data_IF_924443238249
#
_entry.id   IF_924443238249
#
_cell.length_a   1.000
_cell.length_b   1.000
_cell.length_c   1.000
_cell.angle_alpha   90.00
_cell.angle_beta   90.00
_cell.angle_gamma   90.00
#
_symmetry.space_group_name_H-M   'P 1'
#
loop_
_entity.id
_entity.type
_entity.pdbx_description
1 polymer ?
#
# COMPACT_ATOMS: atom_id res chain seq x y z
N UNK A 1 -29.86 -44.41 -26.47
CA UNK A 1 -28.98 -43.46 -26.57
C UNK A 1 -30.07 -42.75 -27.51
N UNK A 2 -30.18 -41.51 -27.82
CA UNK A 2 -31.11 -40.56 -28.49
C UNK A 2 -30.35 -39.26 -28.22
N UNK A 3 -30.46 -38.41 -29.33
CA UNK A 3 -29.60 -37.38 -29.31
C UNK A 3 -30.21 -36.41 -29.76
N UNK A 4 -30.31 -34.78 -29.11
CA UNK A 4 -30.92 -33.95 -28.93
C UNK A 4 -31.05 -33.25 -30.20
N UNK A 5 -30.92 -33.81 -31.52
CA UNK A 5 -31.37 -33.07 -32.62
C UNK A 5 -31.91 -33.76 -33.53
N UNK A 6 -32.87 -34.52 -32.75
CA UNK A 6 -33.99 -34.91 -33.04
C UNK A 6 -35.22 -34.18 -32.98
N UNK A 7 -34.90 -33.13 -32.36
CA UNK A 7 -36.40 -32.03 -31.49
C UNK A 7 -36.41 -30.95 -32.33
N UNK A 8 -35.95 -30.60 -33.38
CA UNK A 8 -35.77 -29.74 -34.22
C UNK A 8 -35.14 -29.61 -35.73
N UNK A 9 -36.46 -30.40 -36.65
CA UNK A 9 -36.54 -30.31 -37.86
C UNK A 9 -36.95 -29.01 -38.60
N UNK A 10 -36.47 -27.91 -39.07
CA UNK A 10 -37.38 -26.48 -39.43
C UNK A 10 -37.68 -25.66 -39.29
N UNK A 11 -36.78 -24.93 -38.75
CA UNK A 11 -37.39 -23.33 -38.54
C UNK A 11 -36.70 -22.10 -39.62
N UNK A 12 -36.58 -23.00 -40.88
CA UNK A 12 -36.02 -21.97 -42.08
C UNK A 12 -36.87 -20.44 -41.94
N UNK A 13 -36.95 -19.39 -41.48
CA UNK A 13 -37.39 -18.01 -41.45
C UNK A 13 -36.45 -17.74 -42.98
N UNK A 14 -36.88 -18.11 -44.20
CA UNK A 14 -36.67 -16.91 -45.54
C UNK A 14 -37.23 -15.60 -44.77
N UNK A 15 -35.75 -14.66 -44.62
CA UNK A 15 -35.59 -13.39 -44.62
C UNK A 15 -36.04 -12.94 -46.11
N UNK A 16 -37.48 -12.90 -46.57
CA UNK A 16 -37.85 -11.94 -47.28
C UNK A 16 -37.49 -10.33 -47.51
N UNK A 17 -36.45 -10.17 -48.01
CA UNK A 17 -36.55 -8.63 -48.49
C UNK A 17 -37.11 -7.73 -48.70
N UNK A 18 -38.11 -7.07 -48.31
CA UNK A 18 -38.95 -5.66 -48.65
C UNK A 18 -37.85 -4.13 -48.91
N UNK A 19 -38.03 -3.94 -49.81
CA UNK A 19 -37.58 -2.87 -49.69
C UNK A 19 -37.95 -1.19 -48.95
N UNK A 20 -37.39 -1.57 -47.75
CA UNK A 20 -38.38 -0.51 -47.24
C UNK A 20 -38.17 0.98 -47.70
N UNK A 21 -38.88 1.27 -47.71
CA UNK A 21 -39.13 2.78 -48.18
C UNK A 21 -38.50 3.88 -47.72
N UNK A 22 -37.18 4.30 -48.45
CA UNK A 22 -36.22 5.51 -47.82
C UNK A 22 -36.64 6.92 -47.81
N UNK A 23 -37.78 7.14 -47.91
CA UNK A 23 -38.35 8.43 -47.94
C UNK A 23 -39.03 8.38 -46.65
N UNK A 24 -39.17 7.75 -45.95
CA UNK A 24 -39.14 7.56 -44.40
C UNK A 24 -38.87 7.76 -43.51
N UNK A 25 -37.07 7.40 -43.89
CA UNK A 25 -36.48 7.29 -42.89
C UNK A 25 -35.37 9.01 -42.74
N UNK A 26 -35.72 9.32 -44.42
CA UNK A 26 -35.32 10.76 -44.29
C UNK A 26 -36.14 11.47 -43.53
N UNK A 27 -37.05 11.88 -43.44
CA UNK A 27 -38.25 12.94 -42.98
C UNK A 27 -38.37 12.36 -41.36
N UNK A 28 -38.23 11.37 -40.68
CA UNK A 28 -37.96 10.91 -39.66
C UNK A 28 -36.86 11.73 -39.33
N UNK A 29 -35.16 11.34 -40.13
CA UNK A 29 -34.28 11.92 -39.81
C UNK A 29 -34.07 13.77 -39.46
N UNK A 30 -34.95 14.20 -40.40
CA UNK A 30 -34.60 15.87 -40.41
C UNK A 30 -35.93 16.51 -38.85
N UNK A 31 -36.75 15.85 -38.25
CA UNK A 31 -37.40 15.75 -37.08
C UNK A 31 -36.61 15.33 -35.95
N UNK A 32 -35.74 14.83 -35.94
CA UNK A 32 -35.34 14.64 -35.01
C UNK A 32 -33.44 15.37 -34.40
N UNK A 33 -33.07 15.80 -35.44
CA UNK A 33 -31.93 16.63 -35.26
C UNK A 33 -30.43 15.76 -35.48
N UNK A 34 -29.12 16.61 -36.25
CA UNK A 34 -28.46 15.46 -36.29
C UNK A 34 -27.50 14.28 -35.35
N UNK A 35 -27.94 13.16 -36.02
CA UNK A 35 -27.49 11.98 -35.18
C UNK A 35 -26.12 12.51 -35.15
N UNK A 36 -25.63 11.97 -33.97
CA UNK A 36 -23.82 12.20 -33.55
C UNK A 36 -23.29 10.65 -34.15
N UNK A 37 -22.29 11.17 -34.56
CA UNK A 37 -21.89 9.83 -35.54
C UNK A 37 -21.37 8.80 -34.59
N UNK A 38 -21.68 7.53 -35.24
CA UNK A 38 -21.74 6.14 -34.16
C UNK A 38 -20.68 6.18 -33.75
N UNK A 39 -20.17 5.68 -32.67
CA UNK A 39 -19.44 5.08 -32.20
C UNK A 39 -19.12 3.50 -32.32
N UNK A 40 -18.57 2.74 -32.75
CA UNK A 40 -18.68 1.97 -33.22
C UNK A 40 -18.81 0.77 -32.19
N UNK A 41 -19.86 -0.72 -32.37
CA UNK A 41 -20.24 -0.87 -31.17
C UNK A 41 -19.46 -2.54 -31.15
N UNK A 42 -19.06 -2.62 -30.22
CA UNK A 42 -18.69 -3.69 -29.44
C UNK A 42 -19.28 -5.45 -29.76
N UNK A 43 -19.23 -5.89 -30.67
CA UNK A 43 -19.72 -7.19 -31.11
C UNK A 43 -20.14 -7.77 -29.55
N UNK A 44 -20.79 -8.58 -29.39
CA UNK A 44 -21.31 -9.40 -28.55
C UNK A 44 -20.25 -10.98 -28.58
N UNK A 45 -19.86 -11.02 -27.84
CA UNK A 45 -18.97 -12.57 -27.36
C UNK A 45 -17.94 -11.96 -26.47
N UNK A 46 -17.70 -11.54 -25.40
CA UNK A 46 -16.42 -10.91 -24.42
C UNK A 46 -17.04 -10.91 -22.94
N UNK A 47 -17.78 -10.25 -22.72
CA UNK A 47 -18.19 -9.62 -21.61
C UNK A 47 -17.79 -10.55 -20.41
N UNK A 48 -18.26 -11.92 -20.08
CA UNK A 48 -18.15 -12.96 -19.02
C UNK A 48 -16.60 -13.18 -19.02
N UNK A 49 -15.60 -13.43 -19.81
CA UNK A 49 -14.46 -13.61 -19.57
C UNK A 49 -13.67 -12.50 -19.67
N UNK A 50 -14.05 -11.37 -20.33
CA UNK A 50 -13.24 -9.81 -19.89
C UNK A 50 -14.16 -9.56 -18.52
N UNK A 51 -14.90 -9.85 -17.78
CA UNK A 51 -15.44 -9.22 -16.31
C UNK A 51 -14.15 -9.98 -15.65
N UNK A 52 -14.70 -11.50 -15.83
CA UNK A 52 -13.51 -12.55 -15.21
C UNK A 52 -12.24 -12.29 -15.36
N UNK A 53 -11.63 -11.72 -16.27
CA UNK A 53 -10.12 -10.93 -16.37
C UNK A 53 -9.89 -9.99 -15.50
N UNK A 54 -10.79 -9.16 -16.05
CA UNK A 54 -11.03 -7.67 -14.84
C UNK A 54 -10.84 -7.69 -13.48
N UNK A 55 -11.53 -9.09 -13.13
CA UNK A 55 -11.60 -9.01 -11.27
C UNK A 55 -10.59 -9.95 -11.33
N UNK A 56 -9.86 -10.49 -11.93
CA UNK A 56 -8.49 -11.65 -11.99
C UNK A 56 -7.38 -10.40 -12.34
N UNK A 57 -7.50 -9.46 -12.95
CA UNK A 57 -6.54 -8.45 -13.30
C UNK A 57 -5.97 -7.37 -12.10
N UNK A 58 -7.12 -6.77 -11.78
CA UNK A 58 -7.05 -6.02 -10.42
C UNK A 58 -6.15 -6.66 -9.32
N UNK A 59 -4.95 -6.34 -9.23
CA UNK A 59 -4.02 -7.15 -8.21
C UNK A 59 -4.53 -6.39 -7.22
N UNK A 60 -4.83 -7.27 -5.76
CA UNK A 60 -5.32 -6.86 -4.51
C UNK A 60 -4.35 -6.13 -4.00
N UNK A 61 -4.95 -5.07 -3.39
CA UNK A 61 -4.13 -3.53 -3.11
C UNK A 61 -3.76 -2.59 -3.59
N UNK A 62 -4.84 -2.06 -5.39
CA UNK A 62 -4.46 -1.06 -5.86
C UNK A 62 -5.77 -0.23 -5.41
N UNK A 63 -5.92 0.77 -4.88
CA UNK A 63 -6.90 2.16 -4.86
C UNK A 63 -6.79 2.46 -5.97
N UNK A 64 -8.44 2.60 -6.54
CA UNK A 64 -8.27 3.79 -7.61
C UNK A 64 -7.29 5.01 -7.40
N UNK A 65 -6.05 5.49 -8.18
CA UNK A 65 -5.26 6.76 -7.35
C UNK A 65 -6.54 7.59 -8.34
N UNK A 66 -7.16 8.63 -7.63
CA UNK A 66 -7.56 9.72 -8.17
C UNK A 66 -6.20 9.90 -9.48
N UNK A 67 -7.12 10.82 -10.42
CA UNK A 67 -5.84 11.20 -11.05
C UNK A 67 -5.27 12.27 -10.78
N UNK A 68 -3.94 12.34 -10.49
CA UNK A 68 -2.49 13.09 -9.94
C UNK A 68 -3.04 13.83 -11.04
N UNK A 69 -3.15 14.96 -10.14
CA UNK A 69 -2.84 16.56 -11.18
C UNK A 69 -1.11 16.82 -11.96
N UNK A 70 -1.60 17.13 -12.59
CA UNK A 70 -0.10 17.50 -13.45
C UNK A 70 -0.19 18.83 -13.54
N UNK A 71 1.07 19.29 -12.47
CA UNK A 71 1.13 20.77 -12.31
C UNK A 71 1.79 21.45 -13.93
N UNK A 72 0.69 21.71 -14.19
CA UNK A 72 1.32 22.59 -15.71
C UNK A 72 0.46 23.96 -15.32
N UNK A 73 1.10 25.04 -15.14
CA UNK A 73 0.77 25.99 -14.85
C UNK A 73 -0.17 26.81 -16.41
N UNK A 74 -1.00 26.96 -16.43
CA UNK A 74 -1.74 27.82 -17.40
C UNK A 74 -2.14 29.56 -16.92
N UNK A 75 -2.02 30.05 -17.73
CA UNK A 75 -2.01 31.46 -17.62
C UNK A 75 -3.55 31.83 -17.07
N UNK A 76 -4.06 32.41 -15.77
CA UNK A 76 -5.49 32.67 -15.72
C UNK A 76 -5.94 33.34 -16.79
N UNK A 77 -7.41 32.66 -17.00
CA UNK A 77 -8.81 32.40 -17.45
C UNK A 77 -9.85 32.69 -16.40
N UNK A 78 -10.69 33.75 -16.53
CA UNK A 78 -11.83 34.03 -15.94
C UNK A 78 -12.51 33.38 -15.88
N UNK A 79 -13.31 32.57 -14.34
CA UNK A 79 -14.37 31.95 -14.47
C UNK A 79 -15.81 32.82 -15.10
N UNK A 80 -16.75 31.93 -16.12
CA UNK A 80 -18.28 32.11 -16.30
C UNK A 80 -18.65 31.57 -15.66
N UNK A 81 -19.80 32.72 -14.70
CA UNK A 81 -20.94 32.47 -14.24
C UNK A 81 -21.68 31.67 -14.52
N UNK A 82 -21.72 30.57 -14.27
CA UNK A 82 -22.73 30.01 -14.83
C UNK A 82 -24.17 29.98 -14.54
N UNK A 83 -24.96 30.55 -15.69
CA UNK A 83 -26.03 30.73 -15.65
C UNK A 83 -26.88 29.58 -15.66
N UNK A 84 -27.93 28.96 -14.69
CA UNK A 84 -28.88 28.26 -14.95
C UNK A 84 -29.41 28.36 -16.25
N UNK A 85 -29.68 26.68 -16.82
CA UNK A 85 -29.85 26.64 -17.90
C UNK A 85 -31.72 26.17 -17.97
N UNK A 86 -32.02 26.90 -18.57
CA UNK A 86 -33.87 26.77 -18.04
C UNK A 86 -33.98 25.65 -19.75
N UNK A 87 -33.00 25.53 -19.95
CA UNK A 87 -32.97 23.73 -20.61
C UNK A 87 -33.76 22.61 -20.43
N UNK A 88 -32.45 22.53 -18.67
CA UNK A 88 -32.64 21.34 -18.13
C UNK A 88 -33.70 21.22 -16.79
N UNK A 89 -34.79 22.63 -16.80
CA UNK A 89 -35.83 22.59 -16.13
C UNK A 89 -37.11 21.73 -17.25
N UNK A 90 -37.04 22.48 -18.37
CA UNK A 90 -38.00 21.80 -19.19
C UNK A 90 -37.46 20.47 -19.97
N UNK A 91 -36.80 19.67 -19.92
CA UNK A 91 -36.23 18.42 -19.76
C UNK A 91 -36.53 17.63 -18.38
N UNK A 92 -36.24 18.14 -17.04
CA UNK A 92 -36.86 17.50 -15.60
C UNK A 92 -38.85 17.18 -16.30
N UNK A 93 -39.20 18.43 -16.95
CA UNK A 93 -40.62 18.29 -16.81
C UNK A 93 -41.29 18.00 -17.97
N UNK A 94 -40.73 17.60 -18.98
CA UNK A 94 -40.97 16.48 -19.75
C UNK A 94 -40.90 15.00 -19.24
N UNK A 95 -39.48 14.99 -19.12
CA UNK A 95 -39.89 13.77 -18.30
C UNK A 95 -40.81 13.27 -16.95
N UNK A 96 -41.08 14.01 -16.31
CA UNK A 96 -42.34 13.97 -15.59
C UNK A 96 -43.88 13.98 -16.40
N UNK A 97 -43.45 14.65 -17.14
CA UNK A 97 -45.16 14.27 -17.82
C UNK A 97 -44.95 12.74 -18.81
N UNK A 98 -44.57 12.14 -19.28
CA UNK A 98 -43.51 10.82 -20.28
C UNK A 98 -44.09 9.66 -18.53
N UNK A 99 -43.57 10.07 -17.99
CA UNK A 99 -43.76 9.47 -16.41
C UNK A 99 -45.12 9.49 -16.10
N UNK A 100 -46.16 10.36 -16.43
CA UNK A 100 -47.29 10.59 -15.72
C UNK A 100 -48.17 10.35 -16.92
N UNK A 101 -48.07 10.41 -18.36
CA UNK A 101 -48.72 9.68 -19.34
C UNK A 101 -48.97 7.76 -19.50
N UNK A 102 -47.22 7.82 -19.35
CA UNK A 102 -46.92 5.95 -19.44
C UNK A 102 -47.98 5.18 -18.31
N UNK A 103 -48.14 5.97 -17.10
CA UNK A 103 -49.01 5.24 -15.66
C UNK A 103 -50.37 5.39 -16.39
N UNK A 104 -51.22 6.24 -17.20
CA UNK A 104 -52.18 6.10 -17.53
C UNK A 104 -52.88 5.08 -18.72
N UNK A 105 -51.60 4.52 -19.43
CA UNK A 105 -51.83 3.66 -20.11
C UNK A 105 -51.97 2.12 -19.46
N UNK A 106 -51.03 1.88 -18.31
CA UNK A 106 -50.37 0.59 -17.90
C UNK A 106 -52.24 0.68 -16.89
N UNK A 107 -53.00 1.26 -16.51
CA UNK A 107 -54.08 1.07 -15.56
C UNK A 107 -55.61 0.37 -16.21
N UNK A 108 -55.52 0.14 -17.50
CA UNK A 108 -56.49 -0.31 -18.26
C UNK A 108 -56.16 -2.08 -18.78
N UNK A 109 -55.07 -1.96 -18.92
CA UNK A 109 -54.40 -3.73 -18.75
C UNK A 109 -54.43 -4.06 -17.72
N UNK A 110 -53.73 -3.75 -16.62
CA UNK A 110 -53.96 -3.94 -15.01
C UNK A 110 -55.04 -4.61 -14.53
N UNK A 111 -56.80 -4.16 -15.18
CA UNK A 111 -57.79 -4.20 -14.38
C UNK A 111 -58.33 -5.64 -14.95
N UNK A 112 -57.15 -7.01 -15.14
CA UNK A 112 -57.85 -7.84 -15.51
C UNK A 112 -56.45 -8.90 -15.20
N UNK A 113 -55.54 -8.15 -14.93
CA UNK A 113 -54.24 -8.71 -14.04
C UNK A 113 -54.56 -9.10 -12.50
N UNK A 114 -53.96 -10.24 -12.34
CA UNK A 114 -54.30 -10.69 -10.58
C UNK A 114 -53.48 -10.50 -9.75
N UNK A 115 -54.06 -9.05 -9.14
CA UNK A 115 -52.78 -8.17 -8.36
C UNK A 115 -51.96 -9.38 -7.36
N UNK A 116 -52.82 -10.06 -6.97
CA UNK A 116 -51.69 -11.43 -5.95
C UNK A 116 -50.76 -11.68 -7.10
N UNK A 117 -50.54 -11.74 -8.76
CA UNK A 117 -49.41 -12.40 -9.34
C UNK A 117 -48.51 -11.19 -9.29
N UNK A 118 -48.93 -10.17 -9.58
CA UNK A 118 -48.08 -8.97 -9.70
C UNK A 118 -47.09 -9.25 -8.57
N UNK A 119 -47.98 -9.09 -7.02
CA UNK A 119 -47.40 -8.41 -5.79
C UNK A 119 -46.45 -9.86 -5.40
N UNK A 120 -46.37 -10.94 -6.28
CA UNK A 120 -45.86 -12.49 -5.77
C UNK A 120 -44.57 -11.87 -6.69
N UNK A 121 -44.74 -11.59 -7.71
CA UNK A 121 -43.32 -10.98 -8.84
C UNK A 121 -42.33 -9.77 -8.38
N UNK A 122 -43.31 -8.81 -7.47
CA UNK A 122 -42.44 -8.19 -7.00
C UNK A 122 -41.61 -8.41 -5.55
N UNK A 123 -42.09 -9.24 -5.02
CA UNK A 123 -41.64 -9.98 -3.87
C UNK A 123 -40.17 -10.89 -4.24
N UNK A 124 -40.85 -11.34 -5.15
CA UNK A 124 -39.58 -12.11 -5.66
C UNK A 124 -38.09 -11.47 -6.16
N UNK A 125 -38.70 -10.74 -7.08
CA UNK A 125 -37.25 -9.58 -7.20
C UNK A 125 -36.72 -9.01 -6.02
N UNK A 126 -37.82 -8.58 -5.07
CA UNK A 126 -37.18 -8.00 -3.84
C UNK A 126 -36.33 -9.30 -2.60
N UNK A 127 -36.78 -10.24 -2.81
CA UNK A 127 -36.13 -11.89 -2.21
C UNK A 127 -34.89 -11.45 -3.08
N UNK A 128 -34.51 -11.84 -4.67
CA UNK A 128 -33.09 -12.10 -4.88
C UNK A 128 -32.16 -10.63 -4.62
N UNK A 129 -32.86 -9.79 -4.73
CA UNK A 129 -32.27 -8.35 -4.12
C UNK A 129 -31.56 -8.59 -2.76
N UNK A 130 -32.44 -9.02 -1.87
CA UNK A 130 -32.01 -9.13 -0.37
C UNK A 130 -30.71 -10.10 -0.51
N UNK A 131 -31.19 -11.27 -1.21
CA UNK A 131 -30.08 -12.34 -1.17
C UNK A 131 -28.83 -11.80 -1.76
N UNK A 132 -28.54 -11.40 -3.16
CA UNK A 132 -27.57 -10.77 -3.32
C UNK A 132 -27.10 -9.28 -2.45
N UNK A 133 -27.68 -8.70 -1.93
CA UNK A 133 -27.22 -7.43 -1.02
C UNK A 133 -26.44 -8.20 0.36
N UNK A 134 -27.06 -8.93 0.90
CA UNK A 134 -26.34 -10.18 2.14
C UNK A 134 -25.39 -10.75 1.54
N UNK A 135 -24.93 -11.48 0.44
CA UNK A 135 -23.71 -11.90 -0.05
C UNK A 135 -22.55 -10.90 -0.16
N UNK A 136 -23.07 -9.77 -0.65
CA UNK A 136 -22.38 -8.55 -0.55
C UNK A 136 -21.64 -8.07 0.21
N UNK A 137 -22.66 -7.73 1.51
CA UNK A 137 -22.20 -7.72 2.76
C UNK A 137 -21.56 -8.84 3.77
N UNK A 138 -21.69 -10.01 3.40
CA UNK A 138 -21.05 -10.71 3.94
C UNK A 138 -19.70 -11.34 3.39
N UNK A 139 -19.34 -10.95 2.22
CA UNK A 139 -17.84 -10.95 1.77
C UNK A 139 -17.42 -9.57 2.02
N UNK A 140 -18.15 -8.30 1.81
CA UNK A 140 -17.34 -7.52 2.16
C UNK A 140 -16.92 -7.24 3.54
N UNK A 141 -17.76 -7.67 4.99
CA UNK A 141 -17.31 -8.02 6.42
C UNK A 141 -16.13 -8.83 6.46
N UNK A 142 -16.07 -9.97 5.67
CA UNK A 142 -15.23 -11.12 5.76
C UNK A 142 -13.66 -10.07 5.43
N UNK A 143 -13.59 -9.75 3.69
CA UNK A 143 -12.48 -8.80 3.78
C UNK A 143 -11.92 -8.06 4.69
N UNK A 144 -12.97 -6.88 5.03
CA UNK A 144 -12.98 -6.13 6.30
C UNK A 144 -12.24 -6.94 7.24
N UNK A 145 -12.69 -7.81 7.77
CA UNK A 145 -12.13 -8.68 8.89
C UNK A 145 -10.60 -8.83 8.38
N UNK A 146 -10.14 -9.45 7.24
CA UNK A 146 -8.97 -10.36 7.18
C UNK A 146 -7.97 -8.84 6.80
N UNK A 147 -8.35 -8.00 6.27
CA UNK A 147 -7.63 -6.51 6.40
C UNK A 147 -7.27 -5.74 7.36
N UNK A 148 -7.84 -6.36 8.40
CA UNK A 148 -8.03 -5.42 10.12
C UNK A 148 -7.28 -6.77 10.96
N UNK A 149 -7.08 -7.91 10.32
CA UNK A 149 -6.34 -8.87 11.04
C UNK A 149 -4.38 -8.91 10.25
N UNK A 150 -4.77 -8.50 9.11
CA UNK A 150 -3.09 -7.96 8.39
C UNK A 150 -2.71 -7.01 8.93
N UNK A 151 -3.69 -5.90 8.88
CA UNK A 151 -3.35 -4.59 9.59
C UNK A 151 -2.52 -4.37 11.42
N UNK A 152 -2.75 -5.30 11.64
CA UNK A 152 -2.65 -5.29 12.99
C UNK A 152 -1.33 -5.90 13.36
N UNK A 153 -0.97 -7.02 12.09
CA UNK A 153 0.47 -7.68 12.08
C UNK A 153 1.54 -6.66 11.53
N UNK A 154 0.85 -5.88 10.42
CA UNK A 154 1.90 -5.04 9.72
C UNK A 154 2.11 -4.01 10.80
N UNK A 155 1.45 -3.28 11.96
CA UNK A 155 1.54 -2.25 12.88
C UNK A 155 2.52 -2.54 14.04
N UNK A 156 2.47 -4.17 13.61
CA UNK A 156 3.61 -4.81 15.31
C UNK A 156 5.10 -4.85 14.27
N UNK A 157 5.07 -4.88 12.97
CA UNK A 157 6.27 -4.97 12.01
C UNK A 157 6.68 -3.50 11.93
N UNK A 158 5.93 -2.75 11.99
CA UNK A 158 6.50 -1.27 11.83
C UNK A 158 7.20 -1.18 13.30
N UNK A 159 6.53 -1.07 14.16
CA UNK A 159 7.08 -0.88 15.58
C UNK A 159 8.14 -1.26 16.03
N UNK A 160 8.52 -2.75 15.64
CA UNK A 160 9.55 -3.33 15.87
C UNK A 160 10.96 -2.56 15.56
N UNK A 161 10.29 -2.60 13.82
CA UNK A 161 11.52 -1.84 13.01
C UNK A 161 12.11 -0.40 13.39
N UNK A 162 10.86 0.45 13.88
CA UNK A 162 10.88 2.03 14.53
C UNK A 162 11.81 1.68 15.85
N UNK A 163 11.56 0.59 16.55
CA UNK A 163 12.43 0.12 18.15
C UNK A 163 14.06 -0.37 17.85
N UNK A 164 13.94 -0.55 16.38
CA UNK A 164 15.94 -1.12 16.43
C UNK A 164 16.44 0.30 15.93
N UNK A 165 16.19 1.18 15.29
CA UNK A 165 16.54 2.22 14.92
C UNK A 165 16.48 3.48 15.83
N UNK A 166 16.14 3.07 17.29
CA UNK A 166 16.17 4.04 18.30
C UNK A 166 17.93 4.38 18.59
N UNK A 167 18.51 3.53 19.45
CA UNK A 167 19.68 3.31 19.53
C UNK A 167 20.64 2.05 18.49
N UNK A 168 22.29 2.26 18.57
CA UNK A 168 23.00 1.20 18.89
C UNK A 168 23.88 1.11 19.86
N UNK A 169 24.73 -0.32 20.43
CA UNK A 169 25.85 0.25 20.82
C UNK A 169 26.85 1.33 20.27
N UNK A 170 27.94 2.02 20.80
CA UNK A 170 28.78 2.42 20.50
C UNK A 170 30.09 1.29 20.36
N UNK A 171 31.05 1.46 19.32
CA UNK A 171 31.84 0.31 18.79
C UNK A 171 33.32 0.61 19.52
N UNK A 172 33.15 2.21 19.95
CA UNK A 172 34.67 2.28 20.41
C UNK A 172 34.32 1.91 22.10
N UNK A 173 33.31 1.24 22.43
CA UNK A 173 33.22 1.11 23.78
C UNK A 173 33.46 -0.87 24.12
N UNK A 174 33.49 -1.12 23.08
CA UNK A 174 33.81 -2.75 22.62
C UNK A 174 34.98 -3.09 22.66
N UNK A 175 35.69 -4.01 23.88
CA UNK A 175 36.94 -4.31 23.85
C UNK A 175 37.50 -4.96 22.67
N UNK A 176 38.75 -4.95 22.65
CA UNK A 176 39.35 -5.34 21.25
C UNK A 176 39.71 -6.88 21.69
N UNK A 177 38.71 -7.70 21.08
CA UNK A 177 38.48 -9.04 21.35
C UNK A 177 37.62 -9.64 21.47
N UNK A 178 36.38 -8.44 22.17
CA UNK A 178 35.55 -9.20 22.90
C UNK A 178 34.35 -9.02 21.57
N UNK A 179 33.25 -9.63 21.26
CA UNK A 179 32.09 -9.72 20.81
C UNK A 179 30.89 -9.18 21.21
N UNK A 180 30.95 -9.03 22.92
CA UNK A 180 30.03 -8.31 23.66
C UNK A 180 30.27 -7.16 24.06
N UNK A 181 29.66 -6.26 24.16
CA UNK A 181 29.74 -5.03 24.78
C UNK A 181 29.69 -4.67 26.40
N UNK A 182 30.86 -4.31 27.30
CA UNK A 182 30.26 -4.56 28.52
C UNK A 182 29.21 -4.22 29.37
N UNK A 183 29.28 -4.04 30.46
CA UNK A 183 28.28 -3.59 31.17
C UNK A 183 28.01 -2.00 31.21
N UNK A 184 27.69 -1.34 30.28
CA UNK A 184 27.22 0.22 30.55
C UNK A 184 28.33 0.91 29.07
N UNK A 185 28.39 0.03 28.18
CA UNK A 185 28.42 0.45 26.66
C UNK A 185 27.84 1.23 26.86
N UNK A 186 28.11 3.03 25.80
CA UNK A 186 28.05 4.17 25.36
C UNK A 186 26.82 3.44 24.09
N UNK A 187 25.96 4.45 23.83
CA UNK A 187 24.77 4.24 22.69
C UNK A 187 24.72 5.57 21.77
N UNK A 188 24.85 5.55 20.76
CA UNK A 188 24.53 6.27 19.30
C UNK A 188 23.53 6.14 18.98
N UNK A 189 22.62 7.61 19.68
CA UNK A 189 21.48 7.55 18.80
C UNK A 189 21.61 7.74 17.61
N UNK A 190 20.76 6.80 16.62
CA UNK A 190 20.52 6.88 15.14
C UNK A 190 19.23 7.72 14.75
N UNK A 191 18.39 7.97 15.75
CA UNK A 191 17.58 8.24 14.80
C UNK A 191 16.83 9.83 16.25
N UNK A 192 16.21 10.87 15.70
CA UNK A 192 15.70 11.87 16.02
C UNK A 192 15.13 11.15 17.28
N UNK A 193 15.23 11.39 18.59
CA UNK A 193 14.42 10.97 19.84
C UNK A 193 12.86 11.16 19.57
N UNK A 194 12.28 12.62 19.73
CA UNK A 194 11.57 13.16 19.61
C UNK A 194 10.77 12.75 18.41
N UNK A 195 11.14 12.43 16.74
CA UNK A 195 9.93 12.13 15.82
C UNK A 195 10.19 11.03 16.21
N UNK A 196 10.94 9.86 16.55
CA UNK A 196 10.95 8.29 16.89
C UNK A 196 9.77 8.20 18.28
N UNK A 197 9.83 8.77 19.42
CA UNK A 197 8.45 8.63 19.93
C UNK A 197 7.38 9.44 19.13
N UNK A 198 7.36 10.13 18.48
CA UNK A 198 5.56 10.62 17.86
C UNK A 198 6.11 9.88 17.38
N UNK A 199 5.95 8.95 16.62
CA UNK A 199 6.03 8.17 15.52
C UNK A 199 5.48 6.51 16.01
N UNK A 200 6.53 6.09 16.98
CA UNK A 200 5.80 5.37 17.74
C UNK A 200 4.53 5.29 18.86
N UNK A 201 4.23 6.88 19.05
CA UNK A 201 3.24 7.01 19.96
C UNK A 201 1.79 7.26 18.71
N UNK A 202 1.67 7.41 17.19
CA UNK A 202 1.30 7.32 16.21
C UNK A 202 0.54 5.66 15.86
N UNK A 203 2.45 4.95 15.64
CA UNK A 203 1.88 3.20 15.60
C UNK A 203 0.96 2.69 16.66
N UNK A 204 1.04 3.48 18.04
CA UNK A 204 0.25 2.68 19.21
C UNK A 204 -1.80 2.76 19.09
N UNK A 205 -1.42 4.17 18.92
CA UNK A 205 -2.58 4.92 18.52
C UNK A 205 -3.38 3.91 17.24
N UNK A 206 -2.54 3.87 16.55
CA UNK A 206 -3.06 3.13 14.95
C UNK A 206 -3.63 1.65 15.59
N UNK A 207 -2.77 0.98 16.08
CA UNK A 207 -2.85 -0.01 16.90
C UNK A 207 -4.08 -0.78 17.93
N UNK A 208 -4.25 0.47 18.90
CA UNK A 208 -5.23 0.68 19.79
C UNK A 208 -6.74 1.04 18.52
N UNK A 209 -6.97 1.90 17.59
CA UNK A 209 -8.31 1.58 16.81
C UNK A 209 -8.39 1.09 15.98
N UNK A 210 -7.67 0.03 15.67
CA UNK A 210 -7.54 -1.23 14.97
C UNK A 210 -7.97 -1.83 15.93
N UNK A 211 -7.64 -2.79 17.12
CA UNK A 211 -8.04 -3.45 17.98
C UNK A 211 -9.64 -2.90 18.57
N UNK A 212 -9.79 -1.54 18.68
CA UNK A 212 -11.15 -0.89 19.45
C UNK A 212 -12.36 -0.97 17.92
N UNK A 213 -11.74 -1.45 16.86
CA UNK A 213 -12.51 -1.60 15.52
C UNK A 213 -13.27 -3.00 15.79
N UNK A 214 -14.83 -2.78 15.94
CA UNK A 214 -15.82 -3.87 16.10
C UNK A 214 -16.96 -3.77 14.62
N UNK A 215 -16.98 -4.58 14.15
CA UNK A 215 -17.33 -5.11 12.85
C UNK A 215 -18.76 -5.25 13.03
N UNK A 216 -19.87 -4.82 12.82
CA UNK A 216 -21.05 -4.73 12.53
C UNK A 216 -21.81 -5.95 12.20
N UNK A 217 -22.36 -6.31 12.89
CA UNK A 217 -22.99 -7.73 12.60
C UNK A 217 -24.03 -7.85 11.78
N UNK A 218 -24.07 -8.74 11.04
CA UNK A 218 -24.73 -8.92 9.87
C UNK A 218 -26.06 -9.14 10.41
N UNK A 219 -27.15 -8.83 9.90
CA UNK A 219 -28.44 -8.96 9.96
C UNK A 219 -28.56 -10.74 9.92
N UNK A 220 -29.70 -11.48 10.20
CA UNK A 220 -30.21 -12.88 10.30
C UNK A 220 -30.64 -12.99 8.90
N UNK A 221 -30.00 -14.08 8.26
CA UNK A 221 -30.47 -14.46 6.84
C UNK A 221 -31.96 -14.38 6.27
N UNK A 222 -32.69 -13.38 5.57
CA UNK A 222 -33.56 -13.70 5.22
C UNK A 222 -33.80 -14.85 4.40
N UNK A 223 -35.94 -15.20 5.86
CA UNK A 223 -36.54 -16.28 4.99
C UNK A 223 -37.96 -15.94 5.41
N UNK A 224 -38.61 -16.13 4.14
CA UNK A 224 -39.98 -15.73 3.86
C UNK A 224 -40.59 -16.81 5.46
N UNK A 225 -41.60 -16.01 5.66
CA UNK A 225 -42.90 -16.94 6.62
C UNK A 225 -42.91 -17.81 5.77
N UNK A 226 -43.77 -19.38 6.13
CA UNK A 226 -44.59 -20.63 5.44
C UNK A 226 -46.22 -19.97 5.77
N UNK A 227 -46.40 -18.99 4.83
CA UNK A 227 -47.83 -18.69 5.00
C UNK A 227 -48.08 -19.13 3.33
N UNK A 228 -50.02 -19.66 3.46
CA UNK A 228 -50.85 -19.89 1.99
C UNK A 228 -50.36 -18.82 1.30
N UNK A 229 -49.71 -18.89 -0.16
CA UNK A 229 -49.51 -18.06 -1.45
C UNK A 229 -50.41 -17.39 -2.01
N UNK A 230 -51.49 -18.07 -1.71
CA UNK A 230 -53.11 -16.99 -2.30
C UNK A 230 -53.56 -16.44 -0.94
N UNK A 231 -53.33 -16.08 -0.37
CA UNK A 231 -53.69 -15.27 0.75
C UNK A 231 -52.98 -13.48 0.63
N UNK A 232 -53.73 -12.79 0.21
CA UNK A 232 -53.22 -11.36 -0.29
C UNK A 232 -52.86 -10.41 1.13
N UNK A 233 -53.29 -10.90 2.71
CA UNK A 233 -52.94 -11.02 3.78
C UNK A 233 -51.41 -11.18 3.63
N UNK A 234 -51.25 -12.08 3.36
CA UNK A 234 -49.99 -12.92 3.62
C UNK A 234 -49.07 -12.69 2.76
N UNK A 235 -49.41 -11.93 1.35
CA UNK A 235 -48.17 -11.44 0.54
C UNK A 235 -48.02 -10.17 0.99
N UNK A 236 -48.68 -9.21 1.51
CA UNK A 236 -48.60 -8.17 1.96
C UNK A 236 -47.70 -7.84 3.49
N UNK A 237 -47.33 -8.99 4.23
CA UNK A 237 -47.01 -9.01 5.49
C UNK A 237 -45.32 -9.42 5.00
N UNK A 238 -45.45 -10.52 3.80
CA UNK A 238 -44.08 -10.85 3.48
C UNK A 238 -43.56 -9.57 2.63
N UNK A 239 -44.08 -8.90 1.90
CA UNK A 239 -43.54 -7.56 1.47
C UNK A 239 -43.19 -6.87 2.42
N UNK A 240 -44.12 -6.69 3.60
CA UNK A 240 -43.78 -5.56 4.45
C UNK A 240 -42.23 -5.77 5.52
N UNK A 241 -42.44 -7.22 5.65
CA UNK A 241 -41.08 -7.98 6.04
C UNK A 241 -39.83 -8.01 5.18
N UNK A 242 -39.59 -7.94 3.65
CA UNK A 242 -38.38 -8.02 2.89
C UNK A 242 -38.09 -6.51 2.65
N UNK A 243 -39.15 -5.52 2.76
CA UNK A 243 -38.58 -3.84 2.50
C UNK A 243 -38.11 -3.49 3.96
N UNK A 244 -38.78 -4.06 5.13
CA UNK A 244 -37.64 -3.77 6.72
C UNK A 244 -36.69 -4.73 6.50
N UNK A 245 -36.38 -6.10 6.22
CA UNK A 245 -34.85 -6.40 5.62
C UNK A 245 -33.93 -5.64 4.61
N UNK A 246 -34.59 -5.23 3.77
CA UNK A 246 -33.63 -4.10 2.55
C UNK A 246 -33.47 -2.65 4.08
N UNK A 247 -33.96 -2.21 4.61
CA UNK A 247 -33.52 -1.24 5.33
C UNK A 247 -32.99 -1.16 6.42
N UNK A 248 -33.13 -2.75 7.18
CA UNK A 248 -31.79 -3.26 8.01
C UNK A 248 -30.40 -3.25 7.51
N UNK A 249 -30.86 -3.83 5.76
CA UNK A 249 -29.44 -4.41 5.14
C UNK A 249 -28.84 -2.86 4.92
N UNK A 250 -29.39 -1.58 4.28
CA UNK A 250 -28.83 -0.90 4.40
C UNK A 250 -28.34 -0.30 4.99
N UNK A 251 -28.66 -0.45 6.26
CA UNK A 251 -27.92 0.14 7.27
C UNK A 251 -26.65 -0.68 8.25
N UNK A 252 -26.78 -1.74 7.79
CA UNK A 252 -25.49 -2.76 7.72
C UNK A 252 -24.44 -2.14 6.77
N UNK A 253 -24.70 -1.61 5.52
CA UNK A 253 -23.97 -1.32 4.98
C UNK A 253 -23.33 -0.08 4.88
N UNK A 254 -24.43 1.24 5.55
CA UNK A 254 -24.02 2.22 5.93
C UNK A 254 -22.61 2.47 7.26
N UNK A 255 -22.62 1.55 7.68
CA UNK A 255 -21.94 0.89 9.58
C UNK A 255 -20.60 0.36 8.24
N UNK A 256 -21.08 -0.34 8.30
CA UNK A 256 -19.80 -0.69 7.26
C UNK A 256 -18.71 -0.55 6.71
N UNK A 257 -19.32 0.77 5.78
CA UNK A 257 -18.32 1.74 4.78
C UNK A 257 -18.19 3.06 6.54
N UNK A 258 -18.76 3.66 7.37
CA UNK A 258 -18.08 4.09 8.43
C UNK A 258 -16.79 3.24 9.30
N UNK A 259 -16.96 2.11 9.20
CA UNK A 259 -16.04 1.36 9.72
C UNK A 259 -14.61 1.65 8.96
N UNK A 260 -15.22 1.83 7.56
CA UNK A 260 -13.79 1.50 6.42
C UNK A 260 -13.29 3.16 6.54
N UNK A 261 -14.33 3.81 6.47
CA UNK A 261 -13.53 5.45 6.41
C UNK A 261 -12.89 5.96 7.59
N UNK A 262 -12.84 4.89 8.81
CA UNK A 262 -12.22 5.34 9.90
C UNK A 262 -11.15 4.55 10.13
N UNK A 263 -10.75 3.44 9.36
CA UNK A 263 -9.76 3.14 9.67
C UNK A 263 -8.48 3.54 8.24
N UNK A 264 -8.70 4.01 7.11
CA UNK A 264 -8.77 4.70 6.54
C UNK A 264 -7.83 5.84 6.68
N UNK A 265 -8.74 6.75 7.31
CA UNK A 265 -8.64 7.90 8.28
C UNK A 265 -7.47 8.01 9.23
N UNK A 266 -7.08 6.38 9.85
CA UNK A 266 -6.66 6.16 11.04
C UNK A 266 -5.21 5.96 10.67
N UNK A 267 -5.11 5.10 9.37
CA UNK A 267 -4.09 4.23 8.33
C UNK A 267 -3.28 6.06 7.66
N UNK A 268 -3.85 7.28 7.23
CA UNK A 268 -3.54 8.52 6.85
C UNK A 268 -2.62 9.21 8.25
N UNK A 269 -3.15 8.98 9.15
CA UNK A 269 -2.39 9.98 10.31
C UNK A 269 -1.53 8.91 10.97
N UNK A 270 -0.97 7.87 10.74
CA UNK A 270 0.28 6.96 10.56
C UNK A 270 0.70 7.62 9.56
N UNK A 271 0.35 7.13 8.46
CA UNK A 271 1.29 7.69 7.16
C UNK A 271 1.86 8.85 7.64
N UNK A 272 1.26 10.22 7.63
CA UNK A 272 2.01 11.71 8.30
C UNK A 272 2.91 11.22 8.75
N UNK A 273 2.50 10.52 10.26
CA UNK A 273 3.84 10.54 11.06
C UNK A 273 4.93 9.59 11.02
N UNK A 274 4.95 8.67 10.05
CA UNK A 274 5.82 8.27 9.26
C UNK A 274 6.56 9.01 8.63
N UNK A 275 5.84 9.62 7.22
CA UNK A 275 6.21 10.35 6.62
C UNK A 275 6.85 12.10 7.36
N UNK A 276 6.74 12.28 8.78
CA UNK A 276 7.54 13.27 9.36
C UNK A 276 8.66 12.59 10.16
N UNK A 277 8.59 11.26 10.36
CA UNK A 277 9.98 10.94 11.46
C UNK A 277 11.00 10.51 9.99
N UNK A 278 10.53 9.96 8.08
CA UNK A 278 11.92 10.06 7.90
C UNK A 278 12.42 11.01 7.38
N UNK A 279 11.65 12.07 7.21
CA UNK A 279 12.19 13.51 6.88
C UNK A 279 13.32 13.78 7.78
N UNK A 280 13.27 13.65 8.86
CA UNK A 280 14.56 13.47 9.45
C UNK A 280 16.11 13.16 9.71
N UNK A 281 16.25 11.67 8.89
CA UNK A 281 16.98 10.89 8.23
C UNK A 281 17.88 11.85 7.95
N UNK A 282 17.74 12.79 6.62
CA UNK A 282 18.84 13.74 6.15
C UNK A 282 19.81 14.11 7.19
N UNK A 283 19.17 14.84 7.77
CA UNK A 283 20.13 15.56 9.11
C UNK A 283 20.29 14.69 9.95
N UNK A 284 20.22 13.65 10.65
CA UNK A 284 20.90 12.78 11.18
C UNK A 284 21.88 12.53 10.94
N UNK A 285 21.90 12.10 9.50
CA UNK A 285 23.12 11.63 8.79
C UNK A 285 24.44 12.49 8.78
N UNK A 286 24.31 13.73 8.63
CA UNK A 286 24.69 15.25 8.43
C UNK A 286 25.66 15.30 9.61
N UNK A 287 24.59 15.14 10.73
CA UNK A 287 25.67 14.94 12.00
C UNK A 287 26.13 13.62 12.72
N UNK A 288 25.62 12.05 12.00
CA UNK A 288 26.65 11.42 12.24
C UNK A 288 27.86 11.46 11.64
N UNK A 289 28.02 12.20 10.01
CA UNK A 289 29.03 12.20 9.67
C UNK A 289 30.33 13.25 10.41
N UNK A 290 29.28 14.56 10.94
CA UNK A 290 30.06 15.34 11.25
C UNK A 290 30.47 15.34 12.62
N UNK A 291 30.29 13.94 13.14
CA UNK A 291 30.43 13.88 14.77
C UNK A 291 32.04 12.49 14.47
N UNK A 292 31.98 12.17 13.26
CA UNK A 292 33.05 10.79 13.07
C UNK A 292 33.94 11.59 11.77
N UNK A 293 34.38 12.64 11.89
CA UNK A 293 35.05 12.90 10.90
C UNK A 293 36.60 12.56 9.86
N UNK A 294 36.85 11.51 10.69
CA UNK A 294 38.05 10.76 10.36
C UNK A 294 37.82 9.40 9.77
N UNK A 295 36.81 8.96 9.83
CA UNK A 295 35.88 7.57 8.86
C UNK A 295 36.18 8.08 7.63
N UNK A 296 36.32 6.91 6.76
CA UNK A 296 36.32 7.11 5.15
C UNK A 296 35.20 7.51 4.54
N UNK A 297 36.03 8.14 3.35
CA UNK A 297 34.88 9.18 2.63
C UNK A 297 33.89 7.95 2.32
N UNK A 298 34.34 6.66 2.14
CA UNK A 298 33.46 5.70 1.12
C UNK A 298 32.04 5.48 2.67
N UNK A 299 32.08 5.31 3.72
CA UNK A 299 31.52 5.12 4.95
C UNK A 299 30.62 6.12 4.70
N UNK A 300 30.59 7.98 4.88
CA UNK A 300 30.62 8.76 5.11
C UNK A 300 29.43 9.12 4.14
N UNK A 301 29.63 8.53 2.27
CA UNK A 301 28.67 8.58 1.45
C UNK A 301 27.58 7.34 1.26
N UNK A 302 28.04 6.47 2.57
CA UNK A 302 27.07 5.41 2.80
C UNK A 302 25.94 5.61 3.05
N UNK A 303 26.27 6.37 4.89
CA UNK A 303 25.56 6.74 5.66
C UNK A 303 24.36 7.71 5.10
N UNK A 304 25.05 8.31 3.93
CA UNK A 304 24.35 9.67 3.39
C UNK A 304 22.69 8.57 2.65
N UNK A 305 23.56 8.05 1.78
CA UNK A 305 23.04 7.59 1.00
C UNK A 305 21.68 6.55 1.41
N UNK A 306 21.93 6.12 2.34
CA UNK A 306 20.92 5.32 3.34
C UNK A 306 19.92 6.29 3.70
N UNK A 307 20.08 7.30 4.44
CA UNK A 307 19.26 8.36 5.12
C UNK A 307 18.69 8.94 3.87
N UNK A 308 18.83 8.90 2.72
CA UNK A 308 17.95 9.16 1.43
C UNK A 308 17.35 8.46 0.88
N UNK A 309 17.58 6.78 1.09
CA UNK A 309 17.22 5.60 0.56
C UNK A 309 15.74 5.75 1.83
N UNK A 310 16.01 5.66 3.15
CA UNK A 310 15.14 6.24 4.13
C UNK A 310 14.22 7.33 3.96
N UNK A 311 14.19 8.49 2.95
CA UNK A 311 13.72 9.46 2.85
C UNK A 311 12.66 9.20 1.69
N UNK A 312 12.91 8.50 0.89
CA UNK A 312 12.54 7.91 -0.10
C UNK A 312 11.43 7.04 0.13
N UNK A 313 11.84 6.14 0.81
CA UNK A 313 11.09 5.35 1.08
C UNK A 313 9.60 5.12 1.94
N UNK A 314 8.58 3.82 1.38
CA UNK A 314 7.28 3.82 1.98
C UNK A 314 7.55 2.92 3.82
N UNK A 315 7.81 3.20 4.74
CA UNK A 315 7.73 2.85 5.61
C UNK A 315 6.88 1.96 6.39
N UNK A 316 5.16 1.50 5.47
CA UNK A 316 4.61 1.21 5.53
C UNK A 316 4.33 -0.45 5.18
N UNK A 317 5.54 -0.45 4.33
CA UNK A 317 6.10 -1.37 3.55
C UNK A 317 7.54 -2.15 4.42
N UNK A 318 7.47 -3.69 4.20
CA UNK A 318 8.59 -4.42 4.36
C UNK A 318 9.55 -4.12 4.14
N UNK A 319 9.35 -4.04 2.83
CA UNK A 319 10.76 -2.89 1.99
C UNK A 319 11.29 -1.51 2.28
N UNK A 320 10.56 -0.64 2.85
CA UNK A 320 10.69 0.46 3.09
C UNK A 320 10.96 0.26 5.05
N UNK A 321 10.83 -0.48 5.41
CA UNK A 321 11.24 -0.94 7.29
C UNK A 321 12.84 -1.34 6.84
N UNK A 322 13.11 -1.97 5.97
CA UNK A 322 14.17 -3.01 5.71
C UNK A 322 15.41 -1.29 5.77
N UNK A 323 15.05 -0.12 5.25
CA UNK A 323 15.90 0.94 4.80
C UNK A 323 15.95 1.41 6.06
N UNK A 324 15.32 1.54 7.02
CA UNK A 324 16.03 2.02 8.50
C UNK A 324 17.10 0.75 8.96
N UNK A 325 16.67 -0.60 8.88
CA UNK A 325 17.91 -1.11 9.53
C UNK A 325 19.44 -1.14 8.72
N UNK A 326 19.17 -0.37 7.05
CA UNK A 326 20.54 -0.58 6.34
C UNK A 326 21.07 1.14 7.27
N UNK A 327 20.08 1.65 7.20
CA UNK A 327 21.12 3.44 7.59
C UNK A 327 21.50 2.86 9.24
N UNK A 328 20.82 2.39 10.21
CA UNK A 328 21.35 1.85 11.29
C UNK A 328 22.46 1.38 10.86
N UNK A 329 22.96 -0.07 10.40
CA UNK A 329 23.80 -0.65 10.06
C UNK A 329 25.43 0.57 9.53
N UNK A 330 24.77 1.49 8.36
CA UNK A 330 26.01 2.54 8.02
C UNK A 330 26.60 3.25 8.88
N UNK A 331 25.62 3.51 10.04
CA UNK A 331 25.90 4.57 10.95
C UNK A 331 26.88 3.71 12.11
N UNK A 332 26.94 2.61 11.82
CA UNK A 332 27.54 1.61 13.29
C UNK A 332 28.81 1.28 12.31
N UNK A 333 28.94 1.34 11.19
CA UNK A 333 29.87 0.84 10.03
C UNK A 333 30.82 2.60 10.12
N UNK A 334 30.12 3.65 9.59
CA UNK A 334 30.93 5.18 10.20
C UNK A 334 31.82 4.75 11.57
N UNK A 335 30.97 4.53 12.81
CA UNK A 335 31.44 4.67 13.96
C UNK A 335 33.15 3.63 14.06
N UNK A 336 32.48 2.27 13.82
CA UNK A 336 33.88 1.56 13.67
C UNK A 336 34.87 2.07 13.08
N UNK A 337 34.69 2.32 11.62
CA UNK A 337 36.05 3.08 11.31
C UNK A 337 36.52 4.09 11.43
N UNK A 338 35.77 5.05 12.65
CA UNK A 338 36.20 6.11 12.77
C UNK A 338 37.39 5.75 14.10
N UNK A 339 36.44 4.62 14.78
CA UNK A 339 37.64 3.89 15.77
C UNK A 339 38.77 3.32 15.54
N UNK A 340 38.28 2.40 14.59
CA UNK A 340 39.87 2.26 13.86
C UNK A 340 40.65 3.25 13.20
N UNK A 341 40.29 4.16 12.44
CA UNK A 341 41.21 5.34 12.07
C UNK A 341 41.97 6.04 13.18
N UNK A 342 41.41 6.07 13.96
CA UNK A 342 42.50 6.88 15.56
C UNK A 342 43.09 5.97 15.87
N UNK A 343 42.75 4.69 15.98
CA UNK A 343 43.65 3.39 16.99
C UNK A 343 44.65 3.14 15.96
N UNK A 344 44.70 3.37 14.52
CA UNK A 344 45.91 3.48 13.73
C UNK A 344 46.71 4.42 13.66
N UNK A 345 46.42 5.85 14.13
CA UNK A 345 47.08 7.33 14.35
C UNK A 345 47.50 7.02 15.65
N UNK A 346 47.11 6.64 16.55
CA UNK A 346 47.80 6.67 17.70
C UNK A 346 49.01 5.31 17.92
N UNK A 347 48.46 4.51 17.26
CA UNK A 347 49.55 3.47 17.23
C UNK A 347 50.88 4.41 16.51
N UNK A 348 51.14 4.94 15.03
CA UNK A 348 52.04 5.67 14.20
C UNK A 348 52.36 6.60 15.64
N UNK A 349 51.30 7.13 15.74
CA UNK A 349 52.42 8.20 16.71
C UNK A 349 53.41 7.59 18.34
N UNK A 350 52.94 6.21 18.43
CA UNK A 350 53.77 5.43 19.38
C UNK A 350 54.78 5.26 18.56
N UNK A 351 54.56 4.80 17.68
CA UNK A 351 55.84 4.22 16.45
C UNK A 351 56.57 5.56 16.79
N UNK A 352 56.17 6.72 16.39
CA UNK A 352 57.51 7.67 15.97
C UNK A 352 58.12 7.84 17.64
N UNK A 353 57.43 7.97 18.15
CA UNK A 353 57.73 8.11 19.54
C UNK A 353 58.94 7.12 20.32
N UNK A 354 58.52 6.30 20.30
CA UNK A 354 59.61 4.89 20.14
C UNK A 354 60.75 5.29 19.74
N UNK A 355 60.63 5.52 18.27
CA UNK A 355 61.92 5.70 16.96
C UNK A 355 62.83 7.01 17.25
N UNK A 356 61.69 7.90 18.06
CA UNK A 356 62.59 9.02 18.40
C UNK A 356 63.50 9.18 19.89
N UNK A 357 62.80 8.00 20.61
CA UNK A 357 63.57 7.33 21.85
C UNK A 357 64.67 7.02 21.94
N UNK A 358 64.76 5.93 20.35
CA UNK A 358 65.74 4.95 20.59
C UNK A 358 67.27 5.77 19.33
N UNK A 359 66.56 6.62 18.65
CA UNK A 359 67.68 7.84 18.33
C UNK A 359 68.28 8.57 19.37
N UNK A 360 67.41 9.20 20.00
CA UNK A 360 68.05 9.87 21.41
C UNK A 360 68.97 8.53 22.24
N UNK A 361 68.97 7.48 22.66
CA UNK A 361 69.50 6.09 23.07
C UNK A 361 70.33 5.53 22.52
N UNK A 362 70.88 6.15 21.48
CA UNK A 362 72.49 5.55 20.67
C UNK A 362 73.21 6.43 20.54
N UNK A 363 74.40 5.63 21.55
CA UNK A 363 75.51 5.80 21.92
C UNK A 363 75.97 6.78 20.37
N UNK A 364 76.30 8.07 19.82
CA UNK A 364 76.94 8.66 18.71
C UNK A 364 78.51 7.46 17.85
N UNK A 365 78.22 7.11 16.89
CA UNK A 365 79.61 5.98 16.93
C UNK A 365 80.85 6.41 16.66
N UNK A 366 81.60 5.97 18.10
CA UNK A 366 82.76 6.58 18.12
C UNK A 366 83.63 6.72 16.42
N UNK A 367 83.83 7.66 16.47
CA UNK A 367 84.65 8.07 15.20
C UNK A 367 86.25 7.94 15.46
N UNK A 368 86.48 7.09 15.97
CA UNK A 368 87.88 6.05 16.06
C UNK A 368 88.67 6.27 14.19
N UNK A 369 89.77 6.82 14.12
CA UNK A 369 90.35 6.76 12.73
C UNK A 369 90.05 5.11 12.65
N UNK A 370 89.72 4.81 11.34
CA UNK A 370 90.26 3.55 10.40
C UNK A 370 92.23 3.53 10.09
N UNK A 371 92.28 3.05 10.72
CA UNK A 371 93.74 2.64 10.19
C UNK A 371 93.49 1.08 9.36
N UNK A 372 94.05 0.89 8.18
CA UNK A 372 93.79 -0.32 7.50
C UNK A 372 94.71 -1.09 8.32
N UNK A 373 94.03 -2.62 9.09
CA UNK A 373 95.06 -3.37 9.05
C UNK A 373 94.98 -4.65 8.28
N UNK A 374 95.59 -5.07 7.25
CA UNK A 374 95.95 -6.45 6.12
C UNK A 374 95.62 -7.37 7.20
N UNK A 375 95.45 -8.12 7.75
CA UNK A 375 95.60 -9.74 8.05
C UNK A 375 94.48 -10.67 7.22
N UNK A 376 94.87 -12.09 7.16
CA UNK A 376 94.33 -12.52 6.04
C UNK A 376 92.97 -13.62 6.36
N UNK A 377 93.02 -14.33 5.43
CA UNK A 377 91.01 -15.01 5.53
C UNK A 377 91.15 -16.24 6.39
N UNK A 378 91.14 -16.27 7.59
CA UNK A 378 90.46 -17.60 8.07
C UNK A 378 88.98 -18.01 7.35
N UNK A 379 89.06 -19.08 6.96
CA UNK A 379 87.92 -20.04 6.52
C UNK A 379 86.76 -20.25 7.29
N UNK A 380 85.56 -20.60 6.43
CA UNK A 380 84.80 -21.07 7.54
C UNK A 380 84.47 -22.19 8.17
N UNK A 381 84.27 -22.25 9.38
CA UNK A 381 84.07 -23.45 10.35
C UNK A 381 82.31 -23.73 9.92
N UNK A 382 81.94 -24.97 9.58
CA UNK A 382 80.54 -24.96 9.27
C UNK A 382 79.28 -25.20 10.28
N UNK A 383 78.17 -25.16 9.81
CA UNK A 383 76.84 -25.34 10.49
C UNK A 383 76.66 -26.23 11.49
N UNK A 384 75.94 -26.65 12.65
CA UNK A 384 75.55 -27.94 13.06
C UNK A 384 74.32 -27.75 12.33
N UNK A 385 73.91 -28.72 11.74
CA UNK A 385 72.54 -29.33 10.87
C UNK A 385 71.07 -30.16 12.40
N UNK A 386 70.03 -29.24 11.69
CA UNK A 386 68.72 -29.82 12.50
C UNK A 386 68.56 -31.16 13.17
N UNK A 387 68.27 -30.98 14.37
CA UNK A 387 67.75 -32.32 14.38
C UNK A 387 66.72 -32.44 13.95
N UNK A 388 66.08 -33.42 13.69
CA UNK A 388 64.64 -34.41 14.07
C UNK A 388 64.54 -35.05 14.98
N UNK A 389 63.19 -35.90 14.85
CA UNK A 389 62.56 -36.18 16.22
C UNK A 389 61.97 -35.71 17.77
N UNK A 390 60.48 -36.21 17.76
CA UNK A 390 59.34 -37.21 17.51
C UNK A 390 57.56 -36.70 17.24
#
# INVERSE_FOLDING_TARGET
>A
MTTLDDLFPEGGRRCQDAPADRSQADRLGSLLGDRRPAQPDPSTASSRDALIALVRSTPTGQQPQAPRAATRTAPYGGRPRRSRDAVSVAAASLAALAVAAASLTWGVQAATADPASDALTILADDERTIEGVELGLATARSRLAAELEESLVGVDEIRAALEVTREATDPADIPPGSAEPGDGAGVIPIADAAALDAALSAVDAHRSALAATELPSLPTQYRRAQGGADDLESVGQALDAAQKRLSDLDRAAVELREVREGLQTSRAVLGDALDRFRATFPAAAERAVRDHPEAGQDEQDAVIAAAEAVAEADLGTGAGRSTLGAFRDAVIALAEDHVHARRLEEERERELQREQERRRSQPEPDSGPTTPSDDPPTEPSPSPSPSPEE
#
